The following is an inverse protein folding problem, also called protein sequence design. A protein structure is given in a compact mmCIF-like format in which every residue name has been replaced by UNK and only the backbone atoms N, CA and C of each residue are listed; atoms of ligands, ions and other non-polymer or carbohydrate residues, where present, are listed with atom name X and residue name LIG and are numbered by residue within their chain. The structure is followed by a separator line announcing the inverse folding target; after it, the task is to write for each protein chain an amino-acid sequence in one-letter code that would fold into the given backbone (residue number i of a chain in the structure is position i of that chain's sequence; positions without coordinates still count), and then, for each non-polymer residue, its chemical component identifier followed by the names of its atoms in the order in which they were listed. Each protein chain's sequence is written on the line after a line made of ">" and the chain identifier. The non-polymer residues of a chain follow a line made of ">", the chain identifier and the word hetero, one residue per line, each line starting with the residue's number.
data_IF_490236995924
#
_entry.id   IF_490236995924
#
_cell.length_a   1.000
_cell.length_b   1.000
_cell.length_c   1.000
_cell.angle_alpha   90.00
_cell.angle_beta   90.00
_cell.angle_gamma   90.00
#
_symmetry.space_group_name_H-M   'P 1'
#
loop_
_entity.id
_entity.type
_entity.pdbx_description
1 polymer ?
#
# COMPACT_ATOMS: atom_id res chain seq x y z
N UNK A 1 28.15 -39.75 -18.87
CA UNK A 1 26.85 -39.96 -18.45
C UNK A 1 26.14 -38.41 -18.09
N UNK A 2 25.54 -37.82 -18.95
CA UNK A 2 25.52 -36.77 -18.68
C UNK A 2 23.72 -37.00 -18.60
N UNK A 3 23.04 -36.86 -17.27
CA UNK A 3 21.98 -37.20 -16.63
C UNK A 3 21.20 -36.10 -16.78
N UNK A 4 20.03 -35.78 -18.26
CA UNK A 4 19.52 -34.77 -18.73
C UNK A 4 18.40 -34.97 -17.44
N UNK A 5 18.27 -34.28 -16.45
CA UNK A 5 17.04 -33.63 -15.70
C UNK A 5 16.61 -32.43 -16.43
N UNK A 6 15.66 -33.14 -17.18
CA UNK A 6 14.49 -32.18 -17.97
C UNK A 6 13.52 -31.53 -16.79
N UNK A 7 14.58 -30.50 -16.15
CA UNK A 7 12.88 -29.57 -15.36
C UNK A 7 12.40 -28.98 -16.59
N UNK A 8 11.16 -29.76 -15.95
CA UNK A 8 10.30 -29.35 -16.93
C UNK A 8 9.26 -28.29 -16.53
N UNK A 9 9.76 -27.20 -16.83
CA UNK A 9 9.17 -25.52 -16.40
C UNK A 9 8.34 -25.61 -17.53
N UNK A 10 7.36 -24.83 -16.54
CA UNK A 10 6.23 -24.15 -18.11
C UNK A 10 6.48 -22.87 -18.60
N UNK A 11 6.54 -23.14 -20.07
CA UNK A 11 7.02 -22.31 -20.53
C UNK A 11 6.13 -20.84 -20.65
N UNK A 12 4.90 -20.68 -20.66
CA UNK A 12 3.92 -20.16 -20.23
C UNK A 12 2.60 -20.54 -19.22
N UNK A 13 2.33 -19.83 -18.89
CA UNK A 13 0.97 -19.67 -17.55
C UNK A 13 0.40 -19.48 -18.09
N UNK A 14 -1.14 -19.93 -17.65
CA UNK A 14 -2.25 -19.81 -17.92
C UNK A 14 -3.47 -19.09 -16.50
N UNK A 15 -4.35 -18.86 -16.80
CA UNK A 15 -5.33 -18.67 -15.33
C UNK A 15 -4.96 -17.46 -14.00
N UNK A 16 -4.13 -16.93 -14.66
CA UNK A 16 -3.76 -15.95 -13.77
C UNK A 16 -2.22 -16.94 -12.59
N UNK A 17 -1.98 -17.92 -13.19
CA UNK A 17 -0.76 -18.73 -12.46
C UNK A 17 0.52 -18.23 -12.80
N UNK A 18 1.64 -18.60 -11.78
CA UNK A 18 3.02 -18.16 -12.35
C UNK A 18 3.61 -19.04 -11.45
N UNK A 19 5.31 -19.12 -11.66
CA UNK A 19 6.15 -20.18 -11.18
C UNK A 19 6.42 -20.74 -12.19
N UNK A 20 7.61 -21.94 -11.78
CA UNK A 20 8.00 -22.66 -12.57
C UNK A 20 7.15 -23.90 -13.00
N UNK A 21 6.02 -23.88 -12.51
CA UNK A 21 5.03 -24.80 -13.02
C UNK A 21 3.90 -24.42 -12.68
N UNK A 22 3.59 -23.29 -12.93
CA UNK A 22 2.44 -22.61 -12.78
C UNK A 22 1.73 -22.97 -11.20
N UNK A 23 2.76 -23.34 -10.49
CA UNK A 23 1.69 -23.79 -9.31
C UNK A 23 1.24 -22.40 -8.13
N UNK A 24 1.35 -21.55 -8.64
CA UNK A 24 0.87 -19.99 -7.69
C UNK A 24 0.06 -19.47 -8.56
N UNK A 25 -0.31 -18.43 -7.40
CA UNK A 25 -0.83 -17.30 -8.36
C UNK A 25 -0.11 -16.16 -8.51
N UNK A 26 -0.18 -15.53 -9.54
CA UNK A 26 0.22 -14.36 -10.17
C UNK A 26 0.34 -13.23 -9.81
N UNK A 27 0.67 -11.79 -9.44
CA UNK A 27 0.80 -10.89 -8.84
C UNK A 27 -0.69 -10.33 -9.47
N UNK A 28 -1.36 -9.57 -7.73
CA UNK A 28 -2.54 -9.16 -7.99
C UNK A 28 -3.74 -10.14 -8.30
N UNK A 29 -3.23 -11.60 -7.87
CA UNK A 29 -4.54 -12.61 -7.90
C UNK A 29 -3.66 -13.89 -6.37
N UNK A 30 -4.37 -14.16 -5.94
CA UNK A 30 -4.84 -15.09 -4.44
C UNK A 30 -5.27 -16.21 -4.52
N UNK A 31 -5.27 -17.20 -4.09
CA UNK A 31 -5.68 -18.81 -4.02
C UNK A 31 -4.61 -19.70 -3.70
N UNK A 32 -5.22 -20.70 -4.28
CA UNK A 32 -4.56 -22.33 -4.81
C UNK A 32 -4.58 -22.68 -5.76
N UNK A 33 -3.82 -22.89 -7.44
CA UNK A 33 -4.56 -23.13 -7.80
C UNK A 33 -4.23 -24.55 -8.36
N UNK A 34 -3.64 -25.46 -7.29
CA UNK A 34 -3.46 -26.51 -7.57
C UNK A 34 -4.54 -27.98 -7.50
N UNK A 35 -4.48 -28.91 -7.94
CA UNK A 35 -5.92 -30.11 -7.74
C UNK A 35 -7.23 -29.26 -8.50
N UNK A 36 -7.25 -28.49 -9.51
CA UNK A 36 -8.69 -27.93 -9.97
C UNK A 36 -9.00 -26.75 -8.88
N UNK A 37 -7.83 -26.14 -8.20
CA UNK A 37 -8.64 -24.48 -7.50
C UNK A 37 -7.93 -23.67 -8.57
N UNK A 38 -8.52 -22.55 -8.31
CA UNK A 38 -8.69 -21.13 -8.92
C UNK A 38 -7.77 -20.02 -8.26
N UNK A 39 -7.12 -19.69 -9.19
CA UNK A 39 -6.71 -18.07 -8.82
C UNK A 39 -8.08 -16.51 -8.64
N UNK A 40 -8.18 -15.84 -7.63
CA UNK A 40 -9.20 -14.67 -7.89
C UNK A 40 -7.97 -13.79 -7.72
N UNK A 41 -9.05 -12.53 -8.28
CA UNK A 41 -8.57 -11.16 -8.27
C UNK A 41 -8.30 -11.07 -6.81
N UNK A 42 -7.56 -9.81 -6.07
CA UNK A 42 -7.26 -8.99 -5.27
C UNK A 42 -7.85 -7.80 -4.92
N UNK A 43 -9.02 -8.23 -4.25
CA UNK A 43 -10.53 -7.10 -4.10
C UNK A 43 -9.90 -5.98 -2.81
N UNK A 44 -8.88 -4.75 -3.41
CA UNK A 44 -8.71 -4.29 -2.51
C UNK A 44 -8.99 -2.26 -2.34
N UNK A 45 -10.43 -2.30 -2.80
CA UNK A 45 -11.00 -1.34 -2.75
C UNK A 45 -10.13 -0.16 -3.45
N UNK A 46 -9.49 -0.84 -4.34
CA UNK A 46 -8.59 0.81 -5.19
C UNK A 46 -7.76 1.16 -4.31
N UNK A 47 -7.12 0.94 -3.77
CA UNK A 47 -5.98 1.19 -1.83
C UNK A 47 -4.75 0.53 -2.42
N UNK A 48 -5.21 -1.04 -3.30
CA UNK A 48 -3.97 -1.48 -3.74
C UNK A 48 -4.20 -2.24 -4.83
N UNK A 49 -2.99 -3.04 -5.86
CA UNK A 49 -3.22 -3.86 -6.95
C UNK A 49 -3.03 -5.25 -6.35
N UNK A 50 -2.27 -5.17 -5.31
CA UNK A 50 -1.15 -6.24 -4.70
C UNK A 50 -1.88 -6.87 -3.76
N UNK A 51 -2.44 -8.35 -3.26
CA UNK A 51 -2.18 -8.85 -1.80
C UNK A 51 -1.68 -10.47 -1.55
N UNK A 52 -1.35 -10.65 -0.27
CA UNK A 52 -0.79 -12.05 0.00
C UNK A 52 -1.31 -13.29 -0.86
N UNK A 53 -0.60 -13.82 -1.50
CA UNK A 53 -0.77 -14.76 -2.89
C UNK A 53 -1.92 -15.93 -2.12
N UNK A 54 -1.91 -16.02 -0.78
CA UNK A 54 -2.47 -17.44 0.13
C UNK A 54 -4.12 -16.80 0.53
N UNK A 55 -3.99 -15.56 1.48
CA UNK A 55 -5.16 -15.00 2.22
C UNK A 55 -5.70 -14.13 1.51
N UNK A 56 -5.12 -13.36 0.68
CA UNK A 56 -5.98 -12.26 -0.38
C UNK A 56 -5.86 -11.11 0.01
N UNK A 57 -4.59 -11.00 2.28
CA UNK A 57 -4.80 -10.06 2.43
C UNK A 57 -3.73 -8.48 1.57
N UNK A 58 -4.93 -7.50 1.52
CA UNK A 58 -3.71 -6.41 0.72
C UNK A 58 -2.85 -5.68 1.35
N UNK A 59 -1.77 -5.48 -0.10
CA UNK A 59 -0.53 -4.29 0.28
C UNK A 59 -1.34 -3.53 0.18
N UNK A 60 -2.06 -2.64 0.88
CA UNK A 60 -2.17 -0.98 1.27
C UNK A 60 -1.01 -0.04 1.06
N UNK A 61 -1.25 0.63 0.13
CA UNK A 61 -0.17 1.38 -0.68
C UNK A 61 -0.23 3.00 0.26
N UNK A 62 -1.35 2.99 0.88
CA UNK A 62 -1.54 4.66 1.78
C UNK A 62 -1.15 4.32 3.03
N UNK A 63 -0.58 5.34 3.56
CA UNK A 63 -0.15 4.90 5.13
C UNK A 63 -1.60 5.20 5.82
N UNK A 64 -1.29 4.85 6.93
CA UNK A 64 -2.80 4.47 7.85
C UNK A 64 -4.20 4.12 6.89
N UNK A 65 -3.95 3.79 5.67
CA UNK A 65 -5.12 2.43 5.56
C UNK A 65 -4.63 1.71 5.76
N UNK A 66 -5.97 0.27 6.52
CA UNK A 66 -5.74 -0.90 7.39
C UNK A 66 -6.88 -2.10 6.82
N UNK A 67 -6.41 -3.47 7.39
CA UNK A 67 -7.31 -4.24 6.91
C UNK A 67 -7.16 -5.12 5.96
N UNK A 68 -8.01 -6.63 5.97
CA UNK A 68 -7.70 -7.41 4.79
C UNK A 68 -7.71 -6.92 3.31
N UNK A 69 -9.08 -5.47 2.88
CA UNK A 69 -9.14 -5.20 1.65
C UNK A 69 -8.78 -4.03 1.81
N UNK A 70 -8.34 -2.90 2.65
CA UNK A 70 -7.59 -1.71 2.92
C UNK A 70 -8.83 -1.07 3.27
N UNK A 71 -9.88 -1.71 3.57
CA UNK A 71 -11.20 -1.12 4.14
C UNK A 71 -11.70 0.12 4.53
N UNK A 72 -10.33 0.44 6.03
CA UNK A 72 -10.61 0.93 7.08
C UNK A 72 -9.77 2.13 7.06
N UNK A 73 -9.44 3.53 8.05
CA UNK A 73 -8.15 3.72 8.85
C UNK A 73 -8.04 2.98 10.17
N UNK A 74 -6.49 3.21 10.15
CA UNK A 74 -5.84 2.90 11.45
C UNK A 74 -6.09 4.42 12.51
N UNK A 75 -5.69 3.82 13.51
CA UNK A 75 -6.04 4.97 14.65
C UNK A 75 -5.59 5.99 14.33
N UNK A 76 -6.17 7.30 14.81
CA UNK A 76 -5.61 8.63 14.64
C UNK A 76 -5.42 9.20 13.37
N UNK A 77 -6.11 8.04 12.31
CA UNK A 77 -6.95 8.85 10.91
C UNK A 77 -8.19 9.01 10.73
N UNK A 78 -8.42 9.56 9.73
CA UNK A 78 -9.72 9.99 10.00
C UNK A 78 -9.97 9.93 8.25
N UNK A 79 -11.52 9.08 7.69
CA UNK A 79 -11.64 9.14 6.51
C UNK A 79 -12.63 7.83 5.78
N UNK A 80 -13.03 6.97 5.11
CA UNK A 80 -13.46 6.09 5.06
C UNK A 80 -13.42 5.48 3.42
N UNK A 81 -11.67 4.86 3.33
CA UNK A 81 -11.71 4.03 2.04
C UNK A 81 -12.49 3.60 1.29
N UNK A 82 -13.07 2.83 2.06
CA UNK A 82 -14.24 1.81 1.49
C UNK A 82 -14.85 2.74 0.68
N UNK A 83 -15.46 3.75 0.84
CA UNK A 83 -16.86 4.28 0.25
C UNK A 83 -15.44 5.73 -0.37
N UNK A 84 -14.32 5.17 -1.24
CA UNK A 84 -13.51 6.54 -1.91
C UNK A 84 -13.18 7.77 -1.07
N UNK A 85 -13.28 8.06 0.51
CA UNK A 85 -12.70 8.98 1.35
C UNK A 85 -11.61 8.58 1.95
N UNK A 86 -10.30 8.98 1.48
CA UNK A 86 -8.99 8.94 1.84
C UNK A 86 -8.81 9.09 3.24
N UNK A 87 -7.77 8.19 3.62
CA UNK A 87 -7.61 8.22 5.33
C UNK A 87 -6.78 9.54 5.58
N UNK A 88 -7.15 10.70 6.08
CA UNK A 88 -5.86 11.51 6.21
C UNK A 88 -5.48 11.35 8.12
N UNK A 89 -4.46 12.14 8.44
CA UNK A 89 -3.80 12.21 9.31
C UNK A 89 -3.75 13.86 9.95
N UNK A 90 -4.50 14.22 10.79
CA UNK A 90 -4.41 15.42 11.72
C UNK A 90 -2.94 16.15 11.98
N UNK A 91 -2.14 17.49 11.15
CA UNK A 91 -1.31 18.45 11.43
C UNK A 91 -1.66 19.19 12.56
N UNK A 92 -1.20 18.96 13.58
CA UNK A 92 -1.29 20.32 14.33
C UNK A 92 -0.27 20.93 14.58
N UNK A 93 -0.59 22.34 14.31
CA UNK A 93 0.16 23.73 13.66
C UNK A 93 1.56 23.86 14.85
N UNK A 94 1.21 22.93 16.15
CA UNK A 94 2.59 23.04 16.85
C UNK A 94 4.03 22.20 16.76
N UNK A 95 3.51 21.05 15.88
CA UNK A 95 4.39 19.69 16.13
C UNK A 95 5.12 19.28 14.36
N UNK A 96 6.44 19.00 15.42
CA UNK A 96 7.42 18.59 14.00
C UNK A 96 6.81 16.81 13.97
N UNK A 97 6.37 16.72 12.79
CA UNK A 97 6.06 15.21 12.41
C UNK A 97 7.39 14.58 11.87
N UNK A 98 7.77 14.01 12.25
CA UNK A 98 8.98 12.97 11.75
C UNK A 98 7.98 11.86 11.06
N UNK A 99 7.69 11.29 9.57
CA UNK A 99 6.82 10.32 9.51
C UNK A 99 8.61 9.25 9.16
N UNK A 100 8.62 7.79 9.72
CA UNK A 100 9.03 6.92 9.57
C UNK A 100 8.30 6.15 9.09
N UNK A 101 8.72 5.63 7.47
CA UNK A 101 8.74 4.50 7.41
C UNK A 101 9.64 3.19 7.40
N UNK A 102 8.91 2.40 8.75
CA UNK A 102 10.12 1.55 8.43
C UNK A 102 9.93 0.22 7.24
N UNK A 103 11.16 0.46 6.85
CA UNK A 103 11.23 -0.93 6.08
C UNK A 103 11.20 -2.38 6.53
N UNK A 104 11.07 -2.72 8.03
CA UNK A 104 11.04 -4.15 8.94
C UNK A 104 9.67 -4.26 9.20
N UNK A 105 9.01 -3.05 9.08
CA UNK A 105 7.64 -3.30 9.05
C UNK A 105 7.08 -3.46 8.21
N UNK A 106 6.12 -5.03 7.89
CA UNK A 106 5.46 -5.75 6.99
C UNK A 106 4.26 -4.95 6.22
N UNK A 107 4.06 -3.89 6.96
CA UNK A 107 2.47 -2.79 7.07
C UNK A 107 3.36 -1.80 6.13
N UNK A 108 4.47 -1.06 5.85
CA UNK A 108 5.33 -0.44 5.49
C UNK A 108 5.81 -0.36 4.54
N UNK A 109 6.38 -1.68 4.11
CA UNK A 109 7.26 -1.93 2.59
C UNK A 109 6.30 -1.84 1.31
N UNK A 110 4.95 -1.55 1.02
CA UNK A 110 3.95 -1.51 0.20
C UNK A 110 3.61 0.23 -0.21
N UNK A 111 4.03 0.95 1.24
CA UNK A 111 3.18 2.39 1.49
C UNK A 111 4.20 3.13 0.20
N UNK A 112 3.55 3.49 -0.56
CA UNK A 112 4.29 5.19 -1.09
C UNK A 112 3.17 6.20 -1.11
N UNK A 113 1.96 6.64 -0.56
CA UNK A 113 1.55 7.32 -0.34
C UNK A 113 1.40 7.97 0.90
N UNK A 114 1.08 9.22 1.66
CA UNK A 114 0.74 9.84 2.76
C UNK A 114 -0.35 10.70 2.62
N UNK A 115 -1.67 10.75 3.28
CA UNK A 115 -2.38 12.14 2.97
C UNK A 115 -2.39 12.63 4.87
N UNK A 116 -2.31 14.20 4.94
CA UNK A 116 -2.37 14.66 6.00
C UNK A 116 -3.60 15.65 5.90
N UNK A 117 -4.24 16.46 7.06
CA UNK A 117 -5.19 17.72 6.60
C UNK A 117 -4.16 18.55 7.76
N UNK A 118 -4.77 19.74 8.02
CA UNK A 118 -4.37 21.02 9.11
C UNK A 118 -5.82 22.08 9.29
N UNK A 119 -6.42 21.75 10.46
CA UNK A 119 -7.48 23.17 10.75
C UNK A 119 -6.94 24.34 11.33
N UNK A 120 -6.29 25.22 10.64
CA UNK A 120 -5.56 26.42 10.94
C UNK A 120 -6.45 27.02 12.13
N UNK A 121 -6.14 27.21 13.45
CA UNK A 121 -6.91 27.69 14.18
C UNK A 121 -6.90 29.27 14.26
N UNK A 122 -5.74 30.04 13.60
CA UNK A 122 -5.86 31.57 14.37
C UNK A 122 -5.66 32.23 13.15
N UNK A 123 -6.02 31.80 11.53
CA UNK A 123 -6.21 32.78 10.65
C UNK A 123 -7.53 32.34 9.67
N UNK A 124 -8.10 33.49 9.52
CA UNK A 124 -9.10 33.11 7.84
C UNK A 124 -8.16 33.66 7.20
N UNK A 125 -7.45 32.76 6.51
CA UNK A 125 -6.22 33.30 5.33
C UNK A 125 -7.52 33.56 4.52
N UNK A 126 -7.41 35.19 3.68
CA UNK A 126 -7.98 35.87 3.17
C UNK A 126 -8.61 34.87 1.97
N UNK A 127 -8.08 34.37 1.36
CA UNK A 127 -8.77 33.59 0.60
C UNK A 127 -8.08 31.74 0.59
N UNK A 128 -8.34 31.35 1.83
CA UNK A 128 -8.17 29.35 1.64
C UNK A 128 -9.30 28.99 2.68
N UNK A 129 -9.66 28.19 2.14
CA UNK A 129 -10.79 27.23 2.14
C UNK A 129 -9.91 26.15 2.99
N UNK A 130 -10.83 25.80 4.39
CA UNK A 130 -10.05 24.76 5.79
C UNK A 130 -11.27 23.22 5.68
N UNK A 131 -10.44 22.25 5.56
CA UNK A 131 -9.05 22.09 5.98
C UNK A 131 -8.20 21.94 4.69
N UNK A 132 -6.73 22.52 5.17
CA UNK A 132 -6.08 22.03 4.42
C UNK A 132 -5.44 20.60 4.12
N UNK A 133 -5.43 20.09 2.48
CA UNK A 133 -5.30 18.82 2.79
C UNK A 133 -3.74 18.80 1.56
N UNK A 134 -3.08 18.30 2.22
CA UNK A 134 -1.47 17.77 1.75
C UNK A 134 -1.59 16.18 1.53
N UNK A 135 -1.33 15.59 0.18
CA UNK A 135 -1.02 14.34 -0.07
C UNK A 135 0.51 14.23 -0.54
N UNK A 136 1.33 13.17 -0.14
CA UNK A 136 2.58 12.96 -0.41
C UNK A 136 2.48 11.70 -0.98
N UNK A 137 3.00 11.71 -2.31
CA UNK A 137 3.18 10.32 -3.11
C UNK A 137 4.84 10.13 -3.65
N UNK A 138 4.92 8.82 -3.72
CA UNK A 138 6.78 8.13 -4.27
C UNK A 138 6.59 7.35 -5.10
N UNK A 139 7.44 7.77 -6.44
CA UNK A 139 7.17 6.90 -7.27
C UNK A 139 7.47 5.14 -7.33
N UNK A 140 8.31 5.19 -6.08
CA UNK A 140 8.81 3.34 -5.84
C UNK A 140 8.87 3.07 -4.24
N UNK A 141 8.49 2.33 -3.82
CA UNK A 141 8.81 1.81 -2.30
C UNK A 141 9.65 0.28 -2.44
N UNK A 142 10.69 -0.20 -2.56
CA UNK A 142 11.68 0.99 -1.73
C UNK A 142 12.71 0.64 -2.45
N UNK A 143 13.23 2.03 -3.00
CA UNK A 143 14.76 2.52 -2.38
C UNK A 143 15.21 4.08 -2.20
N UNK A 144 15.02 4.24 -1.29
CA UNK A 144 15.52 5.52 -0.58
C UNK A 144 15.79 5.12 0.51
N UNK A 145 17.71 5.17 0.85
CA UNK A 145 18.07 5.01 2.47
C UNK A 145 18.14 5.97 2.80
N UNK A 146 16.87 6.15 3.88
CA UNK A 146 16.60 7.19 5.17
C UNK A 146 17.03 7.59 5.94
N UNK A 147 18.58 8.31 6.07
CA UNK A 147 19.30 8.67 7.07
C UNK A 147 18.37 10.21 7.27
N UNK A 148 17.83 10.62 6.53
CA UNK A 148 17.27 11.73 6.26
C UNK A 148 16.11 12.45 5.28
N UNK A 149 15.26 11.91 5.32
CA UNK A 149 14.16 13.13 4.28
C UNK A 149 13.03 13.70 5.35
N UNK A 150 13.72 14.86 6.20
CA UNK A 150 12.72 16.11 6.78
C UNK A 150 12.04 16.34 5.53
N UNK A 151 10.57 16.39 5.69
CA UNK A 151 9.72 17.04 5.72
C UNK A 151 9.47 18.43 6.48
N UNK A 152 10.97 19.28 6.58
CA UNK A 152 10.69 20.66 6.95
C UNK A 152 9.09 21.56 6.75
N UNK A 153 8.73 21.76 7.67
CA UNK A 153 7.63 22.88 7.55
C UNK A 153 8.11 23.54 8.27
N UNK A 154 9.40 24.58 7.94
CA UNK A 154 9.64 25.79 8.59
C UNK A 154 8.58 27.04 8.46
N UNK A 155 8.63 27.26 9.32
CA UNK A 155 7.43 28.54 9.48
C UNK A 155 8.58 29.76 8.95
#
# INVERSE_FOLDING_TARGET
>A
MQEWISDQSCTQCAHNTTGDHCQYCAEGFYGDPRNGGHCEECHCNGQATTCQRETGDCFCTTKGVTGKNCSKCEQKYYGDPENNQPCYYELTVDFIFTFKLDQDDPKDKYVNQINFFSIPHKVKVHNFSTPIKIQISFSQSPPINWVLFFVIFAA
#
